data_IF_206106980607
#
_entry.id   IF_206106980607
#
_cell.length_a   1.000
_cell.length_b   1.000
_cell.length_c   1.000
_cell.angle_alpha   90.00
_cell.angle_beta   90.00
_cell.angle_gamma   90.00
#
_symmetry.space_group_name_H-M   'P 1'
#
loop_
_entity.id
_entity.type
_entity.pdbx_description
1 polymer ?
#
# COMPACT_ATOMS: atom_id res chain seq x y z
N UNK A 1 -22.49 1.68 -9.93
CA UNK A 1 -21.65 1.37 -8.22
C UNK A 1 -20.43 0.68 -9.27
N UNK A 2 -20.05 -0.27 -9.73
CA UNK A 2 -18.62 -1.12 -9.77
C UNK A 2 -18.00 0.56 -10.17
N UNK A 3 -18.14 1.72 -11.58
CA UNK A 3 -17.18 2.36 -11.92
C UNK A 3 -16.97 3.35 -10.95
N UNK A 4 -18.14 4.20 -10.08
CA UNK A 4 -17.85 5.23 -9.29
C UNK A 4 -16.97 4.75 -8.02
N UNK A 5 -17.21 3.51 -7.66
CA UNK A 5 -15.48 2.40 -6.61
C UNK A 5 -14.35 2.87 -7.36
N UNK A 6 -14.49 2.18 -8.44
CA UNK A 6 -12.76 2.18 -9.12
C UNK A 6 -12.48 3.84 -9.52
N UNK A 7 -13.40 4.60 -9.49
CA UNK A 7 -12.82 6.28 -9.78
C UNK A 7 -12.34 6.73 -8.51
N UNK A 8 -13.10 6.53 -8.02
CA UNK A 8 -13.56 6.83 -6.42
C UNK A 8 -11.95 6.48 -5.87
N UNK A 9 -11.47 5.45 -5.69
CA UNK A 9 -10.02 4.75 -5.09
C UNK A 9 -8.64 5.49 -5.75
N UNK A 10 -9.35 5.50 -7.34
CA UNK A 10 -7.91 6.19 -8.35
C UNK A 10 -7.91 7.61 -7.97
N UNK A 11 -8.93 8.32 -7.90
CA UNK A 11 -9.05 9.91 -6.69
C UNK A 11 -8.09 9.54 -5.47
N UNK A 12 -8.48 9.19 -4.58
CA UNK A 12 -7.63 8.60 -3.29
C UNK A 12 -6.51 8.55 -3.61
N UNK A 13 -5.84 7.27 -4.34
CA UNK A 13 -4.49 7.39 -4.79
C UNK A 13 -3.40 7.99 -5.66
N UNK A 14 -4.13 9.08 -6.27
CA UNK A 14 -4.08 9.89 -6.62
C UNK A 14 -3.51 11.01 -5.72
N UNK A 15 -4.30 11.28 -5.05
CA UNK A 15 -4.28 12.35 -3.89
C UNK A 15 -2.64 12.21 -3.08
N UNK A 16 -3.05 10.88 -2.32
CA UNK A 16 -1.73 10.54 -1.49
C UNK A 16 -0.46 10.65 -2.64
N UNK A 17 -0.06 9.98 -3.62
CA UNK A 17 0.78 10.10 -4.74
C UNK A 17 1.50 11.74 -4.57
N UNK A 18 0.42 12.21 -4.72
CA UNK A 18 0.73 14.03 -4.74
C UNK A 18 1.33 15.05 -3.28
N UNK A 19 0.29 14.12 -2.31
CA UNK A 19 0.95 14.66 -1.36
C UNK A 19 2.07 14.17 -0.55
N UNK A 20 2.68 12.79 -0.83
CA UNK A 20 3.89 11.71 -1.03
C UNK A 20 5.23 12.81 -2.14
N UNK A 21 4.56 13.16 -3.25
CA UNK A 21 5.42 14.11 -3.85
C UNK A 21 6.22 15.42 -3.05
N UNK A 22 5.11 15.89 -2.88
CA UNK A 22 5.24 17.32 -1.97
C UNK A 22 5.93 16.61 -0.60
N UNK A 23 5.59 15.94 -0.02
CA UNK A 23 5.79 15.58 1.26
C UNK A 23 7.66 15.78 1.37
N UNK A 24 8.15 16.15 2.40
CA UNK A 24 9.57 15.09 3.26
C UNK A 24 10.31 13.90 2.38
N UNK A 25 11.21 14.12 2.09
CA UNK A 25 12.00 12.71 1.71
C UNK A 25 11.67 11.75 2.20
N UNK A 26 11.97 11.76 3.69
CA UNK A 26 12.29 10.89 4.89
C UNK A 26 10.86 10.55 5.20
N UNK A 27 9.52 10.61 5.23
CA UNK A 27 8.28 10.72 5.73
C UNK A 27 7.80 8.92 5.40
N UNK A 28 7.88 8.97 4.20
CA UNK A 28 7.81 7.81 3.22
C UNK A 28 8.39 6.28 4.14
N UNK A 29 9.86 6.85 3.77
CA UNK A 29 10.45 5.68 4.02
C UNK A 29 10.52 5.73 6.22
N UNK A 30 10.49 6.69 6.78
CA UNK A 30 9.80 6.23 8.42
C UNK A 30 8.77 5.90 8.25
N UNK A 31 7.96 5.93 7.39
CA UNK A 31 6.02 5.07 7.77
C UNK A 31 6.77 3.61 7.91
N UNK A 32 7.43 3.27 6.35
CA UNK A 32 7.73 2.09 6.13
C UNK A 32 8.42 1.23 7.18
N UNK A 33 9.37 2.09 7.73
CA UNK A 33 10.18 1.76 8.94
C UNK A 33 9.20 1.47 9.99
N UNK A 34 8.87 2.14 10.38
CA UNK A 34 7.35 1.74 11.61
C UNK A 34 7.04 0.81 11.82
N UNK A 35 6.24 0.74 10.56
CA UNK A 35 5.28 -0.62 9.55
C UNK A 35 6.39 -1.82 10.21
N UNK A 36 7.56 -1.92 9.65
CA UNK A 36 8.40 -3.09 9.64
C UNK A 36 8.46 -2.92 11.47
N UNK A 37 8.74 -2.21 12.22
CA UNK A 37 9.16 -2.74 13.58
C UNK A 37 7.33 -3.11 14.14
N UNK A 38 6.34 -2.35 13.71
CA UNK A 38 5.10 -3.67 14.14
C UNK A 38 4.61 -4.64 13.24
N UNK A 39 5.52 -4.89 12.07
CA UNK A 39 5.47 -6.12 11.59
C UNK A 39 6.24 -7.34 12.30
N UNK A 40 7.54 -7.05 13.03
CA UNK A 40 8.24 -7.53 13.45
C UNK A 40 7.25 -8.47 15.11
N UNK A 41 6.91 -6.93 15.91
CA UNK A 41 6.38 -7.36 17.01
C UNK A 41 5.03 -8.47 16.92
N UNK A 42 4.34 -7.95 15.60
CA UNK A 42 3.03 -9.04 15.55
C UNK A 42 3.66 -10.41 15.35
N UNK A 43 4.84 -10.67 14.88
CA UNK A 43 5.28 -11.78 14.42
C UNK A 43 5.41 -12.56 15.80
N UNK A 44 6.08 -12.23 16.98
CA UNK A 44 6.66 -12.42 18.25
C UNK A 44 5.23 -12.94 18.86
N UNK A 45 4.35 -11.58 19.01
CA UNK A 45 2.85 -11.72 19.67
C UNK A 45 2.07 -13.15 18.99
N UNK A 46 2.04 -13.15 17.44
CA UNK A 46 0.90 -14.49 16.91
C UNK A 46 2.51 -15.53 17.26
N UNK A 47 3.24 -15.67 17.17
CA UNK A 47 4.43 -16.94 17.27
C UNK A 47 3.94 -17.26 19.24
N UNK A 48 3.97 -16.31 19.87
CA UNK A 48 3.28 -16.70 21.31
C UNK A 48 2.19 -17.72 21.56
N UNK A 49 1.35 -17.01 20.59
CA UNK A 49 -0.16 -17.41 20.70
C UNK A 49 -0.36 -18.82 20.12
N UNK A 50 0.12 -19.38 19.24
CA UNK A 50 0.36 -20.66 18.85
C UNK A 50 1.21 -22.09 19.26
N UNK A 51 0.01 -22.78 19.82
CA UNK A 51 0.58 -23.86 20.08
C UNK A 51 1.34 -24.56 18.53
N UNK A 52 3.05 -25.58 18.89
CA UNK A 52 3.36 -25.99 17.72
C UNK A 52 2.42 -27.13 17.29
N UNK A 53 1.80 -26.97 16.00
CA UNK A 53 0.85 -28.04 15.28
C UNK A 53 -0.39 -27.43 15.08
N UNK A 54 -0.65 -26.60 15.60
CA UNK A 54 -2.23 -25.51 15.24
C UNK A 54 -1.98 -25.02 14.08
N UNK A 55 -3.39 -24.49 13.82
CA UNK A 55 -3.40 -23.78 12.61
C UNK A 55 -3.45 -22.25 12.89
N UNK A 56 -2.73 -21.78 11.59
CA UNK A 56 -2.67 -20.12 11.81
C UNK A 56 -3.83 -19.29 12.61
N UNK A 57 -3.73 -18.84 13.56
CA UNK A 57 -4.99 -17.78 14.43
C UNK A 57 -5.09 -16.72 13.08
N UNK A 58 -6.11 -16.11 13.08
CA UNK A 58 -6.48 -15.27 12.94
C UNK A 58 -6.02 -13.85 12.58
N UNK A 59 -5.29 -13.58 13.75
CA UNK A 59 -4.19 -12.36 13.99
C UNK A 59 -2.96 -12.63 13.00
N UNK A 60 -2.96 -13.71 12.85
CA UNK A 60 -1.76 -13.87 11.30
C UNK A 60 -2.17 -12.92 10.34
N UNK A 61 -3.33 -12.60 10.05
CA UNK A 61 -3.57 -11.66 8.28
C UNK A 61 -3.25 -10.67 9.17
N UNK A 62 -3.21 -10.25 10.56
CA UNK A 62 -2.90 -8.80 10.36
C UNK A 62 -1.36 -8.66 10.29
N UNK A 63 -0.16 -10.06 10.57
CA UNK A 63 1.02 -9.87 10.57
C UNK A 63 1.21 -9.56 9.17
N UNK A 64 0.37 -10.54 8.08
CA UNK A 64 0.48 -10.61 6.26
C UNK A 64 0.31 -8.93 6.23
N UNK A 65 -0.82 -8.34 6.64
CA UNK A 65 -1.26 -6.97 6.02
C UNK A 65 -0.34 -5.81 6.42
N UNK A 66 0.49 -5.89 8.18
CA UNK A 66 1.77 -5.03 8.27
C UNK A 66 2.92 -4.95 7.06
N UNK A 67 2.73 -6.49 6.99
CA UNK A 67 4.28 -7.19 6.32
C UNK A 67 3.68 -6.13 4.68
N UNK A 68 2.63 -6.77 3.83
CA UNK A 68 2.49 -6.49 2.69
C UNK A 68 2.11 -4.13 2.65
N UNK A 69 2.07 -3.91 4.03
CA UNK A 69 1.99 -2.26 3.95
C UNK A 69 3.43 -2.01 4.15
N UNK A 70 3.98 -2.69 4.77
CA UNK A 70 5.54 -2.38 4.94
C UNK A 70 6.10 -2.42 3.58
N UNK A 71 5.89 -3.41 2.54
CA UNK A 71 6.87 -3.49 2.17
C UNK A 71 6.52 -2.81 0.52
N UNK A 72 4.93 -2.26 0.43
CA UNK A 72 4.31 -1.63 -0.78
C UNK A 72 4.62 -0.22 -0.43
N UNK A 73 4.45 0.38 0.87
CA UNK A 73 4.85 2.03 1.25
C UNK A 73 6.33 2.24 0.87
N UNK A 74 7.42 1.44 1.39
CA UNK A 74 9.02 0.85 1.33
C UNK A 74 9.05 1.26 0.09
N UNK A 75 8.62 0.27 -1.28
CA UNK A 75 8.66 0.29 -2.62
C UNK A 75 8.17 1.32 -3.24
N UNK A 76 7.35 2.10 -2.69
CA UNK A 76 6.45 3.06 -2.89
C UNK A 76 7.16 4.47 -3.09
N UNK A 77 7.72 4.51 -1.41
CA UNK A 77 8.14 5.85 -1.27
C UNK A 77 10.07 5.64 -1.96
N UNK A 78 10.83 4.36 -2.21
CA UNK A 78 11.42 4.88 -2.85
C UNK A 78 11.64 4.96 -4.28
N UNK A 79 10.42 4.29 -5.23
CA UNK A 79 9.93 4.99 -6.48
C UNK A 79 9.39 6.67 -6.37
N UNK A 80 8.86 6.58 -5.47
CA UNK A 80 8.56 8.20 -5.29
C UNK A 80 9.55 9.04 -4.91
N UNK A 81 10.74 8.96 -4.61
CA UNK A 81 12.07 9.15 -4.35
C UNK A 81 13.10 9.69 -5.65
N UNK A 82 12.96 8.34 -6.86
CA UNK A 82 13.40 8.50 -8.09
C UNK A 82 12.36 9.38 -8.82
N UNK A 83 11.26 9.11 -8.91
CA UNK A 83 10.22 9.88 -9.47
C UNK A 83 10.11 10.84 -9.34
N UNK A 84 10.34 11.92 -8.56
CA UNK A 84 10.51 13.28 -8.34
C UNK A 84 11.24 14.05 -8.85
N UNK A 85 12.63 13.34 -9.14
CA UNK A 85 14.02 13.48 -9.95
C UNK A 85 13.31 14.10 -10.82
N UNK A 86 12.54 13.24 -11.76
CA UNK A 86 12.74 12.97 -13.42
C UNK A 86 11.21 14.08 -13.49
N UNK A 87 10.35 13.58 -12.46
CA UNK A 87 8.85 14.38 -13.33
C UNK A 87 8.34 15.12 -11.54
N UNK A 88 7.46 16.53 -12.61
CA UNK A 88 6.77 17.26 -11.57
C UNK A 88 5.39 16.45 -10.58
N UNK A 89 5.12 16.85 -9.40
CA UNK A 89 4.48 16.15 -8.81
C UNK A 89 3.02 16.31 -9.46
N UNK A 90 2.57 16.94 -10.27
CA UNK A 90 1.24 16.57 -11.39
C UNK A 90 1.73 15.58 -12.54
N UNK A 91 2.73 15.09 -12.69
CA UNK A 91 2.91 14.32 -13.69
C UNK A 91 3.03 12.68 -12.83
N UNK A 92 3.18 12.71 -11.59
CA UNK A 92 3.08 11.78 -10.89
C UNK A 92 1.99 11.29 -10.52
N UNK A 93 1.23 12.24 -9.59
CA UNK A 93 -0.29 12.30 -9.36
C UNK A 93 -1.50 11.59 -10.60
N UNK A 94 -0.90 12.30 -12.07
CA UNK A 94 -1.98 11.74 -13.46
C UNK A 94 -1.26 10.63 -13.66
N UNK A 95 -0.25 9.68 -13.43
CA UNK A 95 0.31 8.47 -13.55
C UNK A 95 -0.52 7.41 -12.96
N UNK A 96 -0.04 7.96 -11.49
CA UNK A 96 -0.56 6.74 -10.24
C UNK A 96 -2.84 7.12 -10.55
N UNK A 97 -3.31 8.14 -10.55
CA UNK A 97 -4.42 8.44 -11.14
C UNK A 97 -5.08 7.24 -12.29
N UNK A 98 -4.40 7.10 -13.44
CA UNK A 98 -4.47 6.39 -14.68
C UNK A 98 -3.85 5.23 -14.02
N UNK A 99 -2.98 4.29 -13.49
CA UNK A 99 -2.91 3.37 -13.38
C UNK A 99 -3.80 2.40 -12.48
N UNK A 100 -3.97 3.35 -11.07
CA UNK A 100 -4.87 2.78 -10.20
C UNK A 100 -6.19 2.73 -10.48
N UNK A 101 -6.96 3.41 -11.17
CA UNK A 101 -8.20 3.69 -12.28
C UNK A 101 -7.86 2.67 -12.84
N UNK A 102 -7.02 2.00 -13.89
CA UNK A 102 -7.16 0.94 -14.45
C UNK A 102 -6.93 -0.15 -14.27
N UNK A 103 -6.27 -0.78 -13.10
CA UNK A 103 -6.41 -1.86 -12.53
C UNK A 103 -7.01 -1.96 -11.62
N UNK A 104 -7.58 -0.94 -10.53
CA UNK A 104 -9.02 -1.04 -9.83
C UNK A 104 -10.19 -1.59 -10.75
N UNK A 105 -10.49 -1.02 -11.49
CA UNK A 105 -11.25 -1.29 -12.51
C UNK A 105 -11.53 -2.43 -12.99
N UNK A 106 -10.24 -3.46 -13.70
CA UNK A 106 -9.67 -4.54 -14.02
C UNK A 106 -10.32 -5.39 -12.99
N UNK A 107 -9.61 -5.12 -11.84
CA UNK A 107 -10.27 -5.95 -10.49
C UNK A 107 -11.59 -5.84 -10.51
N UNK A 108 -12.39 -4.72 -9.99
CA UNK A 108 -13.70 -5.03 -9.74
C UNK A 108 -13.86 -5.68 -11.28
N UNK A 109 -14.02 -5.68 -12.55
CA UNK A 109 -14.37 -7.03 -13.38
C UNK A 109 -14.23 -7.81 -13.46
N UNK A 110 -12.97 -8.58 -12.96
CA UNK A 110 -12.88 -10.00 -12.73
C UNK A 110 -13.69 -10.24 -11.69
N UNK A 111 -13.85 -9.77 -9.95
CA UNK A 111 -14.97 -9.88 -9.21
C UNK A 111 -16.10 -9.90 -9.71
N UNK A 112 -16.39 -9.10 -10.44
CA UNK A 112 -18.01 -9.18 -11.31
C UNK A 112 -18.47 -10.10 -12.44
N UNK A 113 -17.43 -11.15 -12.65
CA UNK A 113 -17.61 -11.90 -13.75
C UNK A 113 -17.14 -13.01 -13.32
N UNK A 114 -16.20 -13.54 -12.12
CA UNK A 114 -16.20 -15.04 -11.27
C UNK A 114 -17.38 -14.82 -10.26
#
# INVERSE_FOLDING_TARGET
MKFTLSLFFALVLSMVAFLQSEAAWWKGPLVAFALGVVTVVLLFIVAAEVPQGASLPPSSGMVVAAFLGTVLIGAGSGLALILRKMWSPGKIAKVVFLGGWILSFMGMMTLAFS
#
